data_IF_180580562540
#
_entry.id   IF_180580562540
#
_cell.length_a   1.000
_cell.length_b   1.000
_cell.length_c   1.000
_cell.angle_alpha   90.00
_cell.angle_beta   90.00
_cell.angle_gamma   90.00
#
_symmetry.space_group_name_H-M   'P 1'
#
loop_
_entity.id
_entity.type
_entity.pdbx_description
1 polymer ?
#
# COMPACT_ATOMS: atom_id res chain seq x y z
N UNK A 1 13.28 12.31 45.51
CA UNK A 1 14.08 12.04 44.39
C UNK A 1 12.82 12.53 43.76
N UNK A 2 14.00 13.52 42.59
CA UNK A 2 13.47 14.47 41.60
C UNK A 2 12.66 13.63 40.17
N UNK A 3 11.94 13.88 40.08
CA UNK A 3 11.12 13.23 38.97
C UNK A 3 11.33 13.14 37.66
N UNK A 4 11.86 12.54 36.72
CA UNK A 4 12.32 12.40 35.12
C UNK A 4 11.31 12.62 34.49
N UNK A 5 10.51 13.62 33.76
CA UNK A 5 9.62 13.26 32.71
C UNK A 5 9.71 12.82 31.44
N UNK A 6 11.03 13.10 31.38
CA UNK A 6 12.10 12.58 29.52
C UNK A 6 11.84 11.52 29.58
N UNK A 7 12.23 10.74 30.98
CA UNK A 7 12.44 8.96 31.20
C UNK A 7 11.77 8.75 32.20
N UNK A 8 10.49 8.81 32.03
CA UNK A 8 9.81 8.18 33.25
C UNK A 8 10.17 6.53 34.06
N UNK A 9 10.39 5.63 32.52
CA UNK A 9 10.62 4.36 32.84
C UNK A 9 11.39 4.03 33.99
N UNK A 10 12.57 4.80 33.25
CA UNK A 10 14.24 5.07 34.18
C UNK A 10 14.03 5.35 35.21
N UNK A 11 13.23 6.36 35.42
CA UNK A 11 13.21 6.84 36.94
C UNK A 11 12.06 5.89 37.73
N UNK A 12 10.60 5.23 37.47
CA UNK A 12 10.85 4.37 37.96
C UNK A 12 11.44 2.96 38.77
N UNK A 13 12.66 2.80 37.32
CA UNK A 13 13.65 1.61 37.90
C UNK A 13 14.81 2.28 38.86
N UNK A 14 14.81 3.64 38.76
CA UNK A 14 15.74 4.03 40.06
C UNK A 14 14.91 4.26 41.14
N UNK A 15 13.76 4.44 41.36
CA UNK A 15 13.28 4.30 42.24
C UNK A 15 12.92 3.39 43.60
N UNK A 16 12.55 1.95 42.19
CA UNK A 16 12.60 0.54 42.90
C UNK A 16 13.52 0.18 43.64
N UNK A 17 15.47 0.69 43.23
CA UNK A 17 16.13 0.30 43.44
C UNK A 17 16.46 1.15 44.62
N UNK A 18 16.11 2.04 45.10
CA UNK A 18 16.40 3.37 46.28
C UNK A 18 15.36 2.96 47.18
N UNK A 19 13.82 1.89 47.09
CA UNK A 19 13.10 1.11 47.95
C UNK A 19 13.67 0.15 48.80
N UNK A 20 14.54 -0.32 47.58
CA UNK A 20 14.89 -1.85 47.67
C UNK A 20 16.13 -1.82 48.45
N UNK A 21 17.43 -0.56 48.33
CA UNK A 21 18.30 -0.53 49.19
C UNK A 21 18.00 0.19 50.70
N UNK A 22 16.86 0.54 50.64
CA UNK A 22 16.01 1.52 52.14
C UNK A 22 15.46 0.95 52.61
N UNK A 23 15.53 -0.71 52.56
CA UNK A 23 14.32 -1.92 52.69
C UNK A 23 12.70 -1.33 52.65
N UNK A 24 12.67 -0.37 51.86
CA UNK A 24 11.16 -0.13 51.55
C UNK A 24 10.48 -1.13 50.94
N UNK A 25 9.78 -1.92 51.55
CA UNK A 25 8.79 -3.07 50.90
C UNK A 25 7.39 -3.43 50.69
N UNK A 26 6.75 -2.26 51.85
CA UNK A 26 5.57 -1.93 51.87
C UNK A 26 5.16 -0.89 50.79
N UNK A 27 3.74 -1.79 49.58
CA UNK A 27 3.18 -1.21 48.44
C UNK A 27 2.57 0.07 48.96
N UNK A 28 2.12 0.43 49.96
CA UNK A 28 1.82 1.57 50.35
C UNK A 28 2.78 2.85 50.59
N UNK A 29 3.81 2.37 51.35
CA UNK A 29 5.07 3.59 51.43
C UNK A 29 5.41 4.05 50.30
N UNK A 30 5.77 2.55 49.29
CA UNK A 30 6.14 3.18 48.03
C UNK A 30 5.58 4.07 47.53
N UNK A 31 3.98 3.80 47.14
CA UNK A 31 2.98 4.06 46.11
C UNK A 31 2.88 6.12 46.93
N UNK A 32 3.08 6.38 48.13
CA UNK A 32 2.95 7.53 48.96
C UNK A 32 4.01 8.15 48.81
N UNK A 33 5.57 7.75 48.82
CA UNK A 33 6.44 8.39 48.08
C UNK A 33 6.65 8.71 46.64
N UNK A 34 6.26 7.83 46.04
CA UNK A 34 5.89 8.10 44.27
C UNK A 34 4.70 9.54 43.99
N UNK A 35 3.82 9.49 44.65
CA UNK A 35 3.01 10.39 44.61
C UNK A 35 3.45 11.50 45.05
N UNK A 36 4.33 11.61 46.52
CA UNK A 36 4.67 12.83 46.58
C UNK A 36 5.84 13.46 45.70
N UNK A 37 6.37 12.43 45.10
CA UNK A 37 7.55 12.92 44.13
C UNK A 37 6.88 13.33 42.88
N UNK A 38 5.66 12.98 42.46
CA UNK A 38 4.96 13.20 41.05
C UNK A 38 4.69 14.68 41.11
N UNK A 39 5.14 15.69 39.50
CA UNK A 39 4.69 16.32 39.13
C UNK A 39 3.16 16.78 39.38
N UNK A 40 2.45 17.77 39.40
CA UNK A 40 1.05 18.14 39.06
C UNK A 40 0.10 17.76 38.40
N UNK A 41 1.16 17.30 36.75
CA UNK A 41 0.23 17.08 35.87
C UNK A 41 0.11 15.45 35.74
N UNK A 42 1.07 14.90 36.75
CA UNK A 42 0.80 13.23 36.75
C UNK A 42 -1.12 13.23 37.47
N UNK A 43 -1.01 14.42 38.82
CA UNK A 43 -1.92 14.12 39.69
C UNK A 43 -3.53 13.56 38.99
N UNK A 44 -3.93 13.46 37.66
CA UNK A 44 -4.76 12.73 36.73
C UNK A 44 -4.67 11.23 36.84
N UNK A 45 -3.24 10.68 37.28
CA UNK A 45 -3.09 8.96 37.46
C UNK A 45 -3.50 8.60 38.61
N UNK A 46 -3.48 9.92 39.56
CA UNK A 46 -4.08 9.50 41.24
C UNK A 46 -4.78 9.45 41.72
N UNK A 47 -6.03 7.89 41.37
CA UNK A 47 -7.43 7.64 41.41
C UNK A 47 -7.35 7.89 43.61
N UNK A 48 -8.60 8.71 44.06
CA UNK A 48 -9.05 8.42 45.04
C UNK A 48 -8.97 6.91 45.82
N UNK A 49 -10.07 6.13 44.78
CA UNK A 49 -9.66 4.80 45.37
C UNK A 49 -8.13 3.98 45.64
N UNK A 50 -7.08 4.50 45.08
CA UNK A 50 -5.96 3.84 45.57
C UNK A 50 -5.70 4.51 46.95
N UNK A 51 -6.05 5.09 47.55
CA UNK A 51 -5.76 5.62 48.77
C UNK A 51 -6.44 5.05 49.92
N UNK A 52 -7.59 3.94 49.19
CA UNK A 52 -8.37 2.83 50.25
C UNK A 52 -7.59 1.73 50.72
N UNK A 53 -7.87 1.16 51.93
CA UNK A 53 -6.90 -0.20 52.37
C UNK A 53 -7.08 -1.35 51.87
N UNK A 54 -8.14 -1.34 50.68
CA UNK A 54 -8.87 -2.62 50.19
C UNK A 54 -7.53 -3.05 48.70
N UNK A 55 -6.84 -1.90 48.43
CA UNK A 55 -6.10 -2.15 46.76
C UNK A 55 -4.79 -2.89 47.29
N UNK A 56 -4.76 -3.99 47.14
CA UNK A 56 -3.52 -4.82 47.50
C UNK A 56 -2.14 -3.95 46.65
N UNK A 57 -1.76 -3.80 45.75
CA UNK A 57 -0.71 -3.25 45.29
C UNK A 57 -1.08 -2.05 44.35
N UNK A 58 -1.27 -0.44 45.39
CA UNK A 58 -1.53 0.96 44.53
C UNK A 58 -0.07 1.13 43.90
N UNK A 59 0.47 0.52 44.34
CA UNK A 59 1.74 1.37 43.97
C UNK A 59 2.23 0.55 42.36
N UNK A 60 1.87 -0.73 42.01
CA UNK A 60 1.53 -1.11 40.72
C UNK A 60 1.01 -0.33 39.50
N UNK A 61 -0.26 -0.46 40.28
CA UNK A 61 -1.50 0.24 39.80
C UNK A 61 -0.76 1.68 38.72
N UNK A 62 -0.75 2.37 39.62
CA UNK A 62 -0.11 3.94 39.37
C UNK A 62 0.72 3.84 39.06
N UNK A 63 2.34 3.36 38.63
CA UNK A 63 3.04 2.99 37.51
C UNK A 63 2.58 2.64 36.17
N UNK A 64 1.96 1.31 36.03
CA UNK A 64 1.16 0.76 35.01
C UNK A 64 0.16 1.98 34.16
N UNK A 65 -0.37 2.62 34.85
CA UNK A 65 -1.52 3.58 34.49
C UNK A 65 -0.57 4.82 33.96
N UNK A 66 0.46 5.61 34.71
CA UNK A 66 1.57 6.67 34.00
C UNK A 66 1.60 5.94 32.60
N UNK A 67 2.62 5.12 32.62
CA UNK A 67 3.26 4.40 31.34
C UNK A 67 2.59 4.29 30.45
N UNK A 68 1.22 3.51 30.67
CA UNK A 68 0.69 3.23 29.31
C UNK A 68 -0.39 4.58 29.04
N UNK A 69 -0.01 5.48 29.96
CA UNK A 69 -0.26 6.91 28.93
C UNK A 69 0.35 7.80 28.04
N UNK A 70 1.56 7.84 28.71
CA UNK A 70 3.08 7.92 27.96
C UNK A 70 3.09 7.48 26.83
N UNK A 71 2.66 5.95 26.70
CA UNK A 71 2.80 5.10 25.31
C UNK A 71 1.76 5.60 24.62
N UNK A 72 0.75 6.10 25.01
CA UNK A 72 -0.52 6.58 24.22
C UNK A 72 -0.28 8.06 23.40
N UNK A 73 0.15 8.60 25.02
CA UNK A 73 0.40 10.07 24.30
C UNK A 73 1.81 10.12 23.50
N UNK A 74 3.04 9.35 23.28
CA UNK A 74 3.55 9.79 22.62
C UNK A 74 3.14 8.60 20.94
N UNK A 75 2.50 7.34 21.28
CA UNK A 75 1.41 7.49 19.99
C UNK A 75 0.84 7.79 18.78
N UNK A 76 -0.03 9.01 20.07
CA UNK A 76 -0.69 10.12 18.95
C UNK A 76 0.12 11.14 18.79
N UNK A 77 1.12 11.02 19.23
CA UNK A 77 1.94 12.61 18.57
C UNK A 77 2.63 11.82 17.28
N UNK A 78 3.11 10.66 17.35
CA UNK A 78 4.20 10.00 16.00
C UNK A 78 2.78 9.92 15.09
N UNK A 79 1.94 9.53 15.46
CA UNK A 79 0.37 9.47 14.65
C UNK A 79 0.22 10.91 13.87
N UNK A 80 0.56 11.42 14.69
CA UNK A 80 0.32 13.04 14.12
C UNK A 80 1.13 13.94 13.31
N UNK A 81 2.37 13.10 13.75
CA UNK A 81 3.64 13.56 13.12
C UNK A 81 3.37 13.24 12.04
N UNK A 82 3.61 11.93 11.54
CA UNK A 82 3.32 10.97 10.53
C UNK A 82 2.07 11.43 9.45
N UNK A 83 0.86 12.00 10.51
CA UNK A 83 0.08 12.49 9.41
C UNK A 83 0.47 13.49 8.67
N UNK A 84 1.55 14.08 9.17
CA UNK A 84 1.96 15.96 8.54
C UNK A 84 3.06 15.57 7.53
N UNK A 85 3.16 14.20 7.63
CA UNK A 85 4.29 13.65 6.17
C UNK A 85 3.66 13.64 5.04
N UNK A 86 4.20 14.23 3.88
CA UNK A 86 3.54 14.03 2.36
C UNK A 86 4.60 13.77 1.60
N UNK A 87 4.42 13.44 0.64
CA UNK A 87 5.34 13.74 -0.47
C UNK A 87 5.59 15.20 -1.38
N UNK A 88 5.27 16.34 -0.52
CA UNK A 88 4.94 17.48 -1.34
C UNK A 88 6.30 17.87 -2.09
N UNK A 89 7.65 17.70 -1.71
CA UNK A 89 8.68 18.09 -2.60
C UNK A 89 9.59 17.21 -2.51
N UNK A 90 9.74 15.66 -2.09
CA UNK A 90 10.48 14.72 -2.66
C UNK A 90 10.25 13.23 -2.96
N UNK A 91 11.30 12.55 -2.79
CA UNK A 91 11.59 11.25 -3.65
C UNK A 91 10.42 10.55 -2.41
N UNK A 92 9.93 9.24 -2.48
CA UNK A 92 9.26 8.35 -1.73
C UNK A 92 10.18 8.12 -0.66
N UNK A 93 11.62 7.71 -1.36
CA UNK A 93 12.42 7.46 -0.09
C UNK A 93 12.87 8.16 1.00
N UNK A 94 12.99 9.86 0.69
CA UNK A 94 12.95 10.51 1.52
C UNK A 94 11.90 10.71 2.36
N UNK A 95 10.52 10.47 1.69
CA UNK A 95 9.13 10.68 2.87
C UNK A 95 9.09 9.40 3.96
N UNK A 96 9.79 7.77 3.56
CA UNK A 96 10.20 6.89 4.34
C UNK A 96 11.28 7.17 4.91
N UNK A 97 12.40 8.23 4.75
CA UNK A 97 13.23 8.52 5.91
C UNK A 97 12.91 9.12 6.77
N UNK A 98 12.20 10.10 6.25
CA UNK A 98 11.09 11.28 7.62
C UNK A 98 10.28 10.23 8.44
N UNK A 99 9.33 9.59 7.52
CA UNK A 99 8.52 8.62 8.72
C UNK A 99 9.28 7.53 9.67
N UNK A 100 10.53 7.24 9.20
CA UNK A 100 11.20 6.22 10.22
C UNK A 100 12.05 6.59 11.32
N UNK A 101 12.08 8.23 10.58
CA UNK A 101 12.81 9.11 11.73
C UNK A 101 11.79 9.18 13.63
N UNK A 102 10.65 9.77 12.43
CA UNK A 102 9.21 10.11 13.52
C UNK A 102 8.75 8.70 14.53
N UNK A 103 9.14 8.29 14.23
CA UNK A 103 8.40 6.35 14.38
C UNK A 103 10.00 5.84 15.55
N UNK A 104 11.00 5.91 15.05
CA UNK A 104 12.10 5.60 15.61
C UNK A 104 12.25 4.00 15.09
N UNK A 105 12.92 3.04 16.25
CA UNK A 105 12.86 1.66 16.12
C UNK A 105 11.69 1.46 17.19
N UNK A 106 10.65 2.40 17.36
CA UNK A 106 9.29 1.80 18.09
C UNK A 106 8.35 0.88 17.51
N UNK A 107 8.23 1.26 16.19
CA UNK A 107 7.44 0.43 15.58
C UNK A 107 7.20 -1.42 15.23
N UNK A 108 7.10 -2.41 16.06
CA UNK A 108 7.59 -3.81 15.96
C UNK A 108 6.63 -4.19 15.04
N UNK A 109 5.61 -3.55 14.34
CA UNK A 109 4.77 -4.06 12.85
C UNK A 109 4.98 -3.12 12.14
N UNK A 110 6.06 -4.12 10.85
CA UNK A 110 5.92 -3.99 9.99
C UNK A 110 5.39 -3.95 9.11
N UNK A 111 3.63 -4.19 9.27
CA UNK A 111 2.65 -4.50 8.08
C UNK A 111 1.76 -2.83 8.15
N UNK A 112 1.78 -2.41 9.39
CA UNK A 112 1.02 -1.16 9.66
C UNK A 112 2.29 -0.22 9.52
N UNK A 113 3.05 -0.28 9.22
CA UNK A 113 4.02 0.89 9.24
C UNK A 113 3.94 1.24 7.34
N UNK A 114 4.22 -0.45 6.76
CA UNK A 114 4.02 -0.27 5.30
C UNK A 114 2.78 -0.19 4.88
N UNK A 115 1.04 -0.40 5.34
CA UNK A 115 0.27 0.07 4.98
C UNK A 115 0.24 1.88 5.08
N UNK A 116 0.57 2.83 6.03
CA UNK A 116 0.81 3.49 6.05
C UNK A 116 2.09 4.46 5.13
N UNK A 117 2.63 4.14 5.33
CA UNK A 117 3.78 4.52 3.71
C UNK A 117 2.79 4.26 2.69
N UNK A 118 2.44 3.53 1.78
CA UNK A 118 1.72 3.33 0.84
C UNK A 118 0.34 4.46 0.70
N UNK A 119 -0.54 4.36 2.24
CA UNK A 119 -1.48 5.32 1.42
C UNK A 119 -1.18 7.05 1.33
N UNK A 120 0.17 7.37 2.02
CA UNK A 120 0.68 8.30 1.65
C UNK A 120 0.82 8.87 0.20
N UNK A 121 1.14 7.47 -0.61
CA UNK A 121 1.65 7.72 -1.88
C UNK A 121 0.23 8.55 -2.83
N UNK A 122 0.36 8.89 -4.06
CA UNK A 122 -0.70 9.49 -4.90
C UNK A 122 -1.33 8.16 -5.67
N UNK A 123 -2.69 8.29 -5.67
CA UNK A 123 -3.58 7.59 -5.56
C UNK A 123 -2.98 6.67 -7.03
N UNK A 124 -2.82 7.10 -8.28
CA UNK A 124 -1.79 6.25 -9.24
C UNK A 124 -0.79 5.39 -9.04
N UNK A 125 0.12 5.80 -8.14
CA UNK A 125 1.10 4.94 -7.00
C UNK A 125 0.82 3.68 -6.94
N UNK A 126 0.32 3.93 -5.74
CA UNK A 126 -0.83 3.03 -4.81
C UNK A 126 -1.52 1.75 -5.89
N UNK A 127 -2.14 2.67 -6.63
CA UNK A 127 -2.50 1.44 -7.58
C UNK A 127 -1.67 -0.11 -8.21
N UNK A 128 -0.41 0.96 -8.81
CA UNK A 128 0.58 0.15 -9.18
C UNK A 128 1.27 -0.84 -8.37
N UNK A 129 1.47 -0.28 -6.53
CA UNK A 129 2.12 -1.19 -5.46
C UNK A 129 1.60 -1.57 -4.45
N UNK A 130 0.16 -1.75 -4.90
CA UNK A 130 -0.71 -2.80 -3.97
C UNK A 130 -0.80 -4.26 -4.48
N UNK A 131 0.18 -4.78 -5.58
CA UNK A 131 0.01 -5.87 -6.27
C UNK A 131 1.49 -6.81 -5.53
N UNK A 132 2.19 -5.64 -5.65
CA UNK A 132 3.57 -5.84 -4.65
C UNK A 132 3.95 -5.50 -3.38
N UNK A 133 2.46 -5.43 -2.44
CA UNK A 133 2.39 -5.81 -0.88
C UNK A 133 3.23 -6.63 0.04
N UNK A 134 3.95 -7.75 -0.86
CA UNK A 134 4.57 -8.66 -0.23
C UNK A 134 6.39 -8.39 -0.63
N UNK A 135 6.63 -7.40 -1.07
CA UNK A 135 7.97 -7.24 -0.90
C UNK A 135 8.37 -6.26 -0.23
N UNK A 136 9.77 -6.28 0.25
CA UNK A 136 10.31 -5.77 0.73
C UNK A 136 10.10 -3.82 1.23
N UNK A 137 9.70 -2.91 2.27
CA UNK A 137 9.54 -1.86 2.21
C UNK A 137 10.23 -0.76 1.21
N UNK A 138 11.65 -1.18 1.36
CA UNK A 138 12.76 -0.49 0.80
C UNK A 138 12.48 -0.66 -0.45
N UNK A 139 12.29 -1.72 -1.61
CA UNK A 139 11.94 -2.11 -2.87
C UNK A 139 10.45 -1.43 -3.11
N UNK A 140 9.65 -1.71 -1.85
CA UNK A 140 8.35 -0.73 -2.65
C UNK A 140 8.70 0.64 -2.90
N UNK A 141 9.66 1.68 -1.94
CA UNK A 141 9.88 2.55 -2.19
C UNK A 141 10.98 3.17 -3.35
N UNK A 142 11.29 2.15 -3.55
CA UNK A 142 12.68 2.63 -4.92
C UNK A 142 11.60 2.44 -5.96
N UNK A 143 10.45 1.48 -6.52
CA UNK A 143 9.33 1.06 -6.96
C UNK A 143 8.28 2.73 -7.30
N UNK A 144 7.94 2.94 -5.91
CA UNK A 144 7.35 4.09 -6.43
C UNK A 144 8.12 5.72 -6.35
N UNK A 145 9.41 5.34 -6.15
CA UNK A 145 10.00 6.44 -7.04
C UNK A 145 10.39 6.50 -8.49
N UNK A 146 10.78 5.69 -8.98
CA UNK A 146 11.12 4.81 -10.54
C UNK A 146 9.07 5.47 -10.99
N UNK A 147 8.02 5.25 -10.36
CA UNK A 147 6.57 5.35 -10.97
C UNK A 147 6.10 7.13 -11.02
N UNK A 148 6.87 7.99 -10.03
CA UNK A 148 7.15 8.95 -9.96
C UNK A 148 8.02 9.85 -11.03
N UNK A 149 8.95 9.40 -11.36
CA UNK A 149 9.67 10.03 -12.19
C UNK A 149 9.11 9.87 -13.72
N UNK A 150 9.07 8.69 -14.16
CA UNK A 150 7.81 8.58 -15.40
C UNK A 150 6.96 9.42 -15.02
N UNK A 151 5.67 9.65 -14.31
CA UNK A 151 4.65 10.41 -14.32
C UNK A 151 5.04 11.86 -14.39
N UNK A 152 6.63 12.25 -14.09
CA UNK A 152 7.06 13.54 -13.69
C UNK A 152 7.15 13.85 -15.41
N UNK A 153 8.19 13.13 -15.93
CA UNK A 153 8.82 13.42 -17.14
C UNK A 153 7.06 13.42 -18.47
N UNK A 154 6.24 12.57 -18.45
CA UNK A 154 5.22 12.69 -18.99
C UNK A 154 4.21 13.80 -19.12
N UNK A 155 4.16 14.28 -18.09
CA UNK A 155 3.82 15.46 -18.42
C UNK A 155 4.63 16.87 -18.61
N UNK A 156 5.31 16.87 -18.49
CA UNK A 156 6.97 18.05 -19.22
C UNK A 156 7.08 17.90 -21.12
N UNK A 157 6.19 16.98 -21.60
CA UNK A 157 7.04 16.42 -22.82
C UNK A 157 5.33 16.98 -23.65
N UNK A 158 4.15 17.23 -23.14
CA UNK A 158 2.98 17.49 -23.76
C UNK A 158 2.86 19.00 -24.39
N UNK A 159 4.13 19.31 -24.80
CA UNK A 159 4.05 20.26 -26.11
C UNK A 159 2.70 20.34 -26.66
N UNK A 160 1.83 20.87 -26.98
CA UNK A 160 0.60 20.83 -27.41
C UNK A 160 1.12 21.00 -28.74
N UNK A 161 0.72 19.93 -29.78
CA UNK A 161 0.68 20.26 -31.18
C UNK A 161 -0.98 19.75 -31.29
N UNK A 162 -1.46 20.68 -31.20
CA UNK A 162 -2.79 20.82 -31.90
C UNK A 162 -2.89 20.75 -32.95
N UNK A 163 -2.19 18.94 -33.61
CA UNK A 163 -2.88 18.74 -34.88
C UNK A 163 -3.86 18.06 -34.50
N UNK A 164 -5.22 18.92 -35.21
CA UNK A 164 -6.63 17.65 -35.63
C UNK A 164 -6.23 16.50 -36.54
N UNK A 165 -6.32 15.34 -36.11
CA UNK A 165 -6.41 14.25 -37.09
C UNK A 165 -7.84 15.02 -38.14
N UNK A 166 -7.18 15.43 -39.47
CA UNK A 166 -8.40 15.22 -40.62
C UNK A 166 -8.13 14.45 -41.52
N UNK A 167 -8.42 13.22 -40.88
CA UNK A 167 -9.01 11.73 -41.75
C UNK A 167 -10.49 11.88 -42.00
N UNK A 168 -10.30 12.56 -43.09
CA UNK A 168 -11.56 12.62 -43.98
C UNK A 168 -12.53 11.54 -43.89
N UNK A 169 -13.47 11.80 -43.25
CA UNK A 169 -15.09 10.02 -43.42
C UNK A 169 -14.42 9.91 -44.57
N UNK A 170 -14.40 10.17 -45.81
CA UNK A 170 -13.96 9.39 -46.99
C UNK A 170 -12.43 8.36 -47.35
N UNK A 171 -11.19 8.90 -46.33
CA UNK A 171 -10.36 7.76 -46.40
C UNK A 171 -10.55 6.54 -45.29
N UNK A 172 -11.34 6.97 -44.64
CA UNK A 172 -11.80 5.69 -43.68
C UNK A 172 -12.95 4.95 -44.53
N UNK A 173 -13.33 5.21 -44.44
CA UNK A 173 -14.16 4.53 -46.70
C UNK A 173 -13.59 3.50 -47.83
N UNK A 174 -12.81 4.91 -47.81
CA UNK A 174 -11.73 4.54 -48.90
C UNK A 174 -10.99 2.85 -48.58
N UNK A 175 -10.40 2.75 -47.42
CA UNK A 175 -9.54 1.85 -46.74
C UNK A 175 -10.81 1.12 -46.48
N UNK A 176 -11.88 1.01 -45.83
CA UNK A 176 -12.71 0.10 -46.09
C UNK A 176 -13.00 -0.48 -47.12
N UNK A 177 -13.41 0.55 -48.23
CA UNK A 177 -13.29 -0.08 -49.73
C UNK A 177 -12.41 -1.19 -50.65
N UNK A 178 -10.95 -0.84 -50.19
CA UNK A 178 -9.82 -1.32 -50.43
C UNK A 178 -9.73 -2.91 -49.72
N UNK A 179 -9.89 -2.73 -48.33
CA UNK A 179 -10.37 -3.88 -47.91
C UNK A 179 -10.99 -5.05 -47.92
N UNK A 180 -12.36 -4.80 -48.12
CA UNK A 180 -13.30 -5.64 -49.20
C UNK A 180 -12.75 -6.20 -50.17
N UNK A 181 -12.21 -5.12 -51.11
CA UNK A 181 -11.79 -5.62 -52.32
C UNK A 181 -11.06 -6.71 -52.24
N UNK A 182 -9.89 -6.28 -51.66
CA UNK A 182 -8.56 -7.54 -51.00
C UNK A 182 -8.93 -8.76 -50.54
N UNK A 183 -10.52 -9.12 -49.54
CA UNK A 183 -10.81 -10.45 -49.37
C UNK A 183 -11.48 -10.86 -50.27
N UNK A 184 -12.46 -10.04 -51.25
CA UNK A 184 -12.85 -10.93 -52.13
C UNK A 184 -12.30 -11.27 -53.15
N UNK A 185 -10.99 -10.56 -53.49
CA UNK A 185 -10.38 -11.15 -54.31
C UNK A 185 -9.55 -12.70 -54.14
N UNK A 186 -9.38 -12.35 -52.73
CA UNK A 186 -8.54 -13.60 -51.73
C UNK A 186 -9.58 -14.91 -52.14
N UNK A 187 -11.26 -14.79 -51.44
CA UNK A 187 -11.90 -15.56 -51.94
C UNK A 187 -12.67 -16.40 -53.20
N UNK A 188 -12.13 -15.39 -53.83
CA UNK A 188 -12.06 -16.18 -55.35
C UNK A 188 -10.92 -17.02 -55.98
N UNK A 189 -9.61 -16.83 -55.45
CA UNK A 189 -8.26 -17.37 -55.22
C UNK A 189 -8.94 -18.78 -54.86
N UNK A 190 -9.80 -19.04 -53.53
CA UNK A 190 -9.87 -20.15 -52.82
C UNK A 190 -10.63 -21.26 -53.24
N UNK A 191 -12.16 -20.32 -54.03
CA UNK A 191 -13.37 -20.75 -54.58
C UNK A 191 -12.90 -21.19 -56.00
N UNK A 192 -11.83 -20.78 -56.67
CA UNK A 192 -11.38 -21.88 -58.05
C UNK A 192 -10.57 -23.35 -57.90
N UNK A 193 -10.41 -23.68 -56.52
CA UNK A 193 -9.55 -24.83 -56.81
C UNK A 193 -10.75 -26.27 -56.26
N UNK A 194 -11.84 -26.42 -57.27
CA UNK A 194 -12.25 -27.44 -57.09
C UNK A 194 -11.78 -28.43 -58.52
N UNK A 195 -11.28 -29.45 -58.23
CA UNK A 195 -10.99 -30.24 -59.31
C UNK A 195 -12.03 -30.89 -60.11
N UNK A 196 -12.62 -30.54 -61.11
CA UNK A 196 -13.49 -31.13 -62.03
C UNK A 196 -13.31 -32.31 -62.97
N UNK A 197 -13.27 -33.35 -63.27
CA UNK A 197 -13.55 -34.13 -64.52
C UNK A 197 -12.49 -35.02 -64.57
N UNK A 198 -12.56 -36.35 -64.55
CA UNK A 198 -12.19 -37.43 -65.80
C UNK A 198 -13.65 -38.30 -65.98
N UNK A 199 -13.73 -37.97 -66.89
CA UNK A 199 -15.22 -38.70 -67.30
C UNK A 199 -14.46 -39.19 -68.97
N UNK A 200 -14.28 -40.49 -68.92
CA UNK A 200 -13.94 -41.24 -70.12
C UNK A 200 -14.64 -41.49 -71.28
N UNK A 201 -14.46 -41.66 -72.49
CA UNK A 201 -15.11 -41.60 -73.68
C UNK A 201 -16.25 -42.13 -74.24
N UNK A 202 -16.98 -41.69 -75.16
CA UNK A 202 -18.17 -42.57 -75.74
C UNK A 202 -17.93 -43.74 -76.95
N UNK A 203 -18.66 -44.61 -76.88
CA UNK A 203 -18.81 -44.76 -78.63
C UNK A 203 -20.37 -45.59 -78.49
N UNK A 204 -21.21 -45.06 -79.24
CA UNK A 204 -22.19 -46.11 -79.78
C UNK A 204 -22.33 -46.62 -81.44
N UNK A 205 -23.32 -47.50 -81.48
CA UNK A 205 -23.51 -47.86 -82.68
C UNK A 205 -23.58 -49.47 -82.25
N UNK A 206 -25.17 -50.08 -83.07
CA UNK A 206 -25.97 -50.62 -83.56
C UNK A 206 -27.18 -51.37 -83.43
N UNK A 207 -28.11 -50.83 -83.09
CA UNK A 207 -29.26 -51.86 -84.30
C UNK A 207 -29.44 -53.53 -84.12
N UNK A 208 -30.80 -54.41 -84.83
CA UNK A 208 -31.99 -54.27 -84.26
C UNK A 208 -32.37 -56.01 -83.79
N UNK A 209 -33.92 -55.99 -83.41
CA UNK A 209 -34.88 -56.48 -83.78
C UNK A 209 -35.08 -57.96 -82.45
N UNK A 210 -36.49 -57.60 -82.32
CA UNK A 210 -37.64 -58.81 -81.79
C UNK A 210 -37.14 -60.50 -82.14
N UNK A 211 -37.78 -61.42 -81.50
CA UNK A 211 -38.34 -62.10 -81.28
C UNK A 211 -38.88 -63.32 -80.27
N UNK A 212 -39.76 -63.13 -79.52
CA UNK A 212 -41.49 -63.80 -80.10
C UNK A 212 -41.35 -64.96 -79.06
N UNK A 213 -41.64 -65.83 -77.97
CA UNK A 213 -42.21 -66.83 -77.25
C UNK A 213 -41.54 -66.61 -75.70
#
# INVERSE_FOLDING_TARGET
MPFWPDNIEAWFCYAEADFSEHGVIDTRAQFLAVVKALPREFNRYVTPSMFTSDVSKPYEILKHSILKREDLTDRKRSDQLLNNIDLQHGSATDMLQRMREVIGLRTSDEGLFKQLFLSKLPQQVQTVLVSFQNNALDELTASADRILEITKSSTSEVFSVKEKPHATQNDITELCHTLTRYLNLRNDRSRSRSPRRSISRKRSVSRPRETDN
#
